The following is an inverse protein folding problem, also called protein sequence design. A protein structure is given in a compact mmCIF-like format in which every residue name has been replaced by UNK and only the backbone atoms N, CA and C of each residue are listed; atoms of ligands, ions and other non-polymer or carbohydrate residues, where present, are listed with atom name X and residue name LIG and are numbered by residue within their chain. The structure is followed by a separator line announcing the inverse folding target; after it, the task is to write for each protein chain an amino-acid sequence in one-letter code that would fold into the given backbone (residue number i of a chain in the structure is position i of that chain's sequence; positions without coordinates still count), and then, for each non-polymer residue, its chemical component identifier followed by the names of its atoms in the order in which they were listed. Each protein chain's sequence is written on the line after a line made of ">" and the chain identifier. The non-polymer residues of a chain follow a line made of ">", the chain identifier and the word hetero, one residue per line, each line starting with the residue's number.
data_IF_902360133805
#
_entry.id   IF_902360133805
#
_cell.length_a   1.000
_cell.length_b   1.000
_cell.length_c   1.000
_cell.angle_alpha   90.00
_cell.angle_beta   90.00
_cell.angle_gamma   90.00
#
_symmetry.space_group_name_H-M   'P 1'
#
loop_
_entity.id
_entity.type
_entity.pdbx_description
1 polymer ?
#
# COMPACT_ATOMS: atom_id res chain seq x y z
N UNK A 1 19.87 16.39 -32.49
CA UNK A 1 19.27 17.36 -31.43
C UNK A 1 17.53 17.18 -31.46
N UNK A 2 16.79 16.22 -31.55
CA UNK A 2 15.71 16.10 -31.05
C UNK A 2 15.45 15.32 -29.85
N UNK A 3 16.61 15.17 -29.11
CA UNK A 3 16.68 14.85 -27.69
C UNK A 3 16.42 15.59 -26.99
N UNK A 4 16.57 16.76 -26.83
CA UNK A 4 16.76 17.98 -25.77
C UNK A 4 15.19 18.54 -26.10
N UNK A 5 14.25 18.46 -26.89
CA UNK A 5 12.80 18.56 -26.95
C UNK A 5 12.23 18.12 -25.84
N UNK A 6 12.26 16.59 -26.05
CA UNK A 6 11.33 15.55 -25.19
C UNK A 6 11.88 15.94 -24.12
N UNK A 7 12.93 16.14 -22.86
CA UNK A 7 12.98 16.72 -21.37
C UNK A 7 12.13 17.09 -21.23
N UNK A 8 11.22 18.55 -21.07
CA UNK A 8 10.11 18.86 -20.67
C UNK A 8 9.15 18.24 -20.71
N UNK A 9 8.93 17.35 -21.65
CA UNK A 9 7.78 16.13 -21.60
C UNK A 9 8.18 15.54 -20.29
N UNK A 10 9.34 14.84 -20.03
CA UNK A 10 10.02 13.45 -19.40
C UNK A 10 9.67 14.33 -17.87
N UNK A 11 10.13 15.76 -17.74
CA UNK A 11 10.03 16.40 -16.46
C UNK A 11 8.90 16.74 -15.76
N UNK A 12 7.76 16.87 -16.85
CA UNK A 12 6.51 17.40 -16.36
C UNK A 12 5.40 15.63 -16.05
N UNK A 13 5.99 14.85 -16.99
CA UNK A 13 5.63 13.67 -16.29
C UNK A 13 5.74 12.80 -15.06
N UNK A 14 7.33 13.25 -14.65
CA UNK A 14 7.93 12.79 -13.80
C UNK A 14 7.27 13.72 -12.32
N UNK A 15 7.22 14.97 -12.51
CA UNK A 15 6.66 15.93 -11.24
C UNK A 15 5.09 15.74 -11.28
N UNK A 16 4.15 15.21 -12.08
CA UNK A 16 3.10 14.75 -11.53
C UNK A 16 2.89 13.27 -11.08
N UNK A 17 3.71 12.60 -10.90
CA UNK A 17 3.64 11.43 -10.21
C UNK A 17 4.73 11.42 -9.11
N UNK A 18 6.01 12.64 -8.63
CA UNK A 18 6.41 12.29 -7.79
C UNK A 18 5.58 12.56 -6.38
N UNK A 19 4.88 13.31 -6.03
CA UNK A 19 3.81 13.20 -4.83
C UNK A 19 3.57 11.48 -4.48
N UNK A 20 3.18 11.15 -5.32
CA UNK A 20 2.48 9.82 -5.15
C UNK A 20 3.61 8.85 -4.82
N UNK A 21 4.51 9.36 -5.38
CA UNK A 21 5.93 7.82 -5.13
C UNK A 21 6.61 8.36 -4.05
N UNK A 22 6.30 9.65 -3.35
CA UNK A 22 6.63 10.02 -2.16
C UNK A 22 5.73 9.48 -1.15
N UNK A 23 4.64 9.82 -1.05
CA UNK A 23 3.45 8.51 -0.56
C UNK A 23 4.13 6.99 0.10
N UNK A 24 4.20 6.60 -1.37
CA UNK A 24 4.52 4.93 -1.13
C UNK A 24 5.78 4.51 -0.46
N UNK A 25 6.92 5.43 -1.06
CA UNK A 25 8.26 5.73 -0.05
C UNK A 25 8.28 5.83 1.65
N UNK A 26 7.37 6.92 1.53
CA UNK A 26 7.33 7.28 3.27
C UNK A 26 6.56 6.29 3.90
N UNK A 27 5.31 5.80 2.93
CA UNK A 27 4.71 4.41 3.63
C UNK A 27 5.39 3.05 3.95
N UNK A 28 6.28 2.81 2.87
CA UNK A 28 6.98 1.74 3.18
C UNK A 28 8.35 2.50 4.37
N UNK A 29 8.78 3.17 4.24
CA UNK A 29 9.71 3.49 5.80
C UNK A 29 8.74 3.23 7.00
N UNK A 30 7.89 3.67 6.82
CA UNK A 30 6.95 3.98 8.67
C UNK A 30 6.10 2.40 8.57
N UNK A 31 5.81 1.64 7.77
CA UNK A 31 5.70 0.09 7.72
C UNK A 31 6.93 -0.90 8.21
N UNK A 32 8.68 -0.43 7.35
CA UNK A 32 9.90 -0.99 8.15
C UNK A 32 9.79 -0.68 9.43
N UNK A 33 9.87 0.67 10.04
CA UNK A 33 10.41 1.22 11.04
C UNK A 33 9.08 0.87 12.54
N UNK A 34 7.98 0.72 11.77
CA UNK A 34 6.83 -0.26 13.21
C UNK A 34 6.81 -1.55 13.35
N UNK A 35 7.98 -2.03 12.55
CA UNK A 35 7.93 -3.78 12.01
C UNK A 35 8.30 -4.29 13.36
N UNK A 36 9.26 -3.11 14.28
CA UNK A 36 9.77 -4.05 15.34
C UNK A 36 8.75 -4.24 16.70
N UNK A 37 7.59 -4.01 16.23
CA UNK A 37 6.86 -3.50 17.71
C UNK A 37 5.60 -4.68 17.54
N UNK A 38 5.14 -4.83 15.95
CA UNK A 38 4.21 -5.50 16.03
C UNK A 38 4.40 -6.58 14.92
N UNK A 39 4.69 -7.78 14.94
CA UNK A 39 5.43 -8.56 13.24
C UNK A 39 4.16 -9.05 12.58
N UNK A 40 3.32 -9.47 13.11
CA UNK A 40 2.11 -9.81 12.73
C UNK A 40 1.14 -9.08 11.73
N UNK A 41 0.99 -7.86 12.91
CA UNK A 41 0.12 -6.53 12.07
C UNK A 41 0.72 -5.67 10.72
N UNK A 42 1.85 -5.71 10.90
CA UNK A 42 2.85 -5.17 10.21
C UNK A 42 2.86 -5.64 9.25
N UNK A 43 3.34 -6.95 9.18
CA UNK A 43 3.54 -7.82 7.51
C UNK A 43 2.34 -7.21 6.70
N UNK A 44 1.03 -7.20 6.75
CA UNK A 44 0.55 -7.33 5.95
C UNK A 44 -0.19 -5.41 5.00
N UNK A 45 -0.30 -4.58 6.17
CA UNK A 45 0.23 -3.53 5.63
C UNK A 45 1.74 -3.23 4.16
N UNK A 46 3.15 -3.87 5.13
CA UNK A 46 4.32 -3.88 4.18
C UNK A 46 4.07 -4.24 2.89
N UNK A 47 3.24 -5.75 3.32
CA UNK A 47 3.19 -6.54 1.89
C UNK A 47 2.18 -5.52 0.70
N UNK A 48 1.15 -4.76 1.14
CA UNK A 48 0.01 -4.25 0.27
C UNK A 48 1.20 -3.02 0.04
N UNK A 49 2.12 -2.20 0.37
CA UNK A 49 2.60 -1.12 0.14
C UNK A 49 3.61 -1.64 -0.77
N UNK A 50 4.45 -2.60 -0.53
CA UNK A 50 5.18 -3.23 -1.19
C UNK A 50 4.97 -3.57 -2.64
N UNK A 51 4.18 -4.40 -2.58
CA UNK A 51 3.13 -4.72 -4.05
C UNK A 51 2.51 -3.00 -4.73
N UNK A 52 2.25 -2.39 -3.97
CA UNK A 52 2.33 -1.10 -4.65
C UNK A 52 3.55 -0.07 -5.41
N UNK A 53 4.43 -0.73 -4.70
CA UNK A 53 5.65 0.00 -5.17
C UNK A 53 6.39 -0.92 -6.74
N UNK A 54 6.02 -2.10 -6.44
CA UNK A 54 6.33 -3.22 -7.58
C UNK A 54 5.59 -2.41 -8.70
N UNK A 55 4.26 -2.24 -8.62
CA UNK A 55 3.09 -2.28 -9.79
C UNK A 55 4.09 -0.49 -10.21
N UNK A 56 4.04 0.32 -9.35
CA UNK A 56 4.91 1.38 -9.52
C UNK A 56 6.09 1.22 -10.53
N UNK A 57 7.20 0.80 -10.31
CA UNK A 57 8.24 0.69 -11.16
C UNK A 57 7.74 -0.38 -12.34
N UNK A 58 7.11 -1.54 -12.14
CA UNK A 58 6.45 -1.52 -13.37
C UNK A 58 6.22 -0.92 -14.43
N UNK A 59 5.17 -0.46 -14.03
CA UNK A 59 4.73 0.57 -14.75
C UNK A 59 5.56 1.47 -15.15
N UNK A 60 6.36 2.61 -14.63
CA UNK A 60 7.58 3.47 -15.09
C UNK A 60 8.36 2.30 -16.31
N UNK A 61 8.74 1.53 -15.65
CA UNK A 61 9.49 0.48 -16.60
C UNK A 61 9.37 0.19 -18.01
N UNK A 62 7.16 0.37 -17.92
CA UNK A 62 6.70 -0.25 -19.38
C UNK A 62 6.77 1.00 -20.04
N UNK A 63 6.44 2.09 -19.42
CA UNK A 63 6.02 3.36 -20.32
C UNK A 63 7.31 4.16 -20.85
N UNK A 64 8.87 3.60 -20.25
CA UNK A 64 9.97 3.42 -20.52
C UNK A 64 10.44 2.75 -21.82
N UNK A 65 9.88 1.87 -21.84
CA UNK A 65 9.82 0.46 -22.94
C UNK A 65 9.44 0.73 -24.12
N UNK A 66 7.64 1.11 -23.65
CA UNK A 66 7.04 1.38 -24.77
C UNK A 66 7.42 2.20 -26.10
N UNK A 67 8.38 2.95 -26.23
CA UNK A 67 8.91 3.97 -27.45
C UNK A 67 9.46 2.77 -28.16
N UNK A 68 10.49 1.74 -27.60
CA UNK A 68 11.51 1.28 -27.89
C UNK A 68 10.56 0.09 -29.11
N UNK A 69 9.77 -0.60 -28.44
CA UNK A 69 8.66 -1.69 -28.39
C UNK A 69 7.75 -0.86 -29.61
N UNK A 70 7.85 0.19 -30.06
CA UNK A 70 6.91 1.04 -30.60
C UNK A 70 7.94 1.09 -32.05
N UNK A 71 9.25 1.29 -32.03
CA UNK A 71 9.91 1.07 -33.15
C UNK A 71 10.06 -0.66 -33.98
N UNK A 72 9.83 -1.22 -32.94
CA UNK A 72 9.67 -2.92 -33.26
C UNK A 72 8.68 -3.32 -34.06
N UNK A 73 7.41 -3.06 -33.51
CA UNK A 73 6.18 -3.70 -34.14
C UNK A 73 5.60 -2.97 -35.35
N UNK A 74 6.17 -1.45 -35.49
CA UNK A 74 5.16 -1.48 -36.75
C UNK A 74 3.94 -1.13 -36.49
N UNK A 75 3.17 -2.23 -36.20
CA UNK A 75 2.01 -2.39 -36.47
C UNK A 75 1.02 -1.66 -34.71
N UNK A 76 0.19 -0.73 -35.29
CA UNK A 76 -0.39 0.12 -33.91
C UNK A 76 -1.56 -1.12 -33.66
N UNK A 77 -2.34 -1.98 -34.46
CA UNK A 77 -3.17 -2.60 -33.66
C UNK A 77 -2.75 -4.27 -32.21
N UNK A 78 -1.35 -4.07 -32.43
CA UNK A 78 -0.76 -4.97 -31.44
C UNK A 78 -0.54 -4.23 -30.06
N UNK A 79 0.21 -3.25 -30.47
CA UNK A 79 0.30 -2.48 -29.31
C UNK A 79 -0.43 -1.87 -28.37
N UNK A 80 -1.59 -1.66 -29.04
CA UNK A 80 -2.94 -1.20 -28.42
C UNK A 80 -3.49 -2.49 -27.59
N UNK A 81 -3.13 -3.64 -28.17
CA UNK A 81 -3.61 -5.03 -27.26
C UNK A 81 -2.45 -5.00 -25.70
N UNK A 82 -1.45 -5.04 -25.97
CA UNK A 82 -0.41 -5.09 -25.13
C UNK A 82 -0.47 -4.17 -23.86
N UNK A 83 -0.82 -3.06 -24.43
CA UNK A 83 -1.08 -1.83 -23.47
C UNK A 83 -2.34 -2.32 -22.64
N UNK A 84 -3.34 -2.76 -23.14
CA UNK A 84 -4.65 -2.83 -22.40
C UNK A 84 -4.28 -4.01 -21.71
N UNK A 85 -3.72 -5.01 -22.28
CA UNK A 85 -3.04 -6.27 -21.45
C UNK A 85 -2.42 -6.04 -20.18
N UNK A 86 -1.60 -5.08 -19.99
CA UNK A 86 -0.85 -4.65 -18.76
C UNK A 86 -1.48 -3.90 -18.34
N UNK A 87 -2.11 -2.60 -18.35
CA UNK A 87 -3.14 -1.96 -17.43
C UNK A 87 -4.37 -3.05 -16.73
N UNK A 88 -4.30 -3.62 -17.70
CA UNK A 88 -5.67 -4.63 -16.87
C UNK A 88 -5.33 -5.09 -15.96
N UNK A 89 -3.89 -6.09 -15.72
CA UNK A 89 -3.11 -6.74 -14.85
C UNK A 89 -2.53 -6.08 -13.78
N UNK A 90 -2.42 -4.66 -14.17
CA UNK A 90 -1.70 -3.59 -13.41
C UNK A 90 -2.80 -2.81 -12.72
N UNK A 91 -4.21 -2.92 -12.65
CA UNK A 91 -5.52 -2.48 -12.17
C UNK A 91 -5.96 -3.40 -11.02
N UNK A 92 -5.64 -4.84 -11.39
CA UNK A 92 -6.36 -5.88 -10.81
C UNK A 92 -5.50 -6.23 -9.76
N UNK A 93 -3.78 -5.93 -9.52
CA UNK A 93 -2.55 -5.73 -8.78
C UNK A 93 -3.04 -4.73 -7.36
N UNK A 94 -3.46 -4.04 -8.46
CA UNK A 94 -3.91 -2.52 -7.43
C UNK A 94 -5.03 -2.92 -6.70
N UNK A 95 -6.01 -3.41 -6.93
CA UNK A 95 -6.92 -3.68 -6.61
C UNK A 95 -6.56 -4.43 -5.26
N UNK A 96 -5.62 -5.60 -5.09
CA UNK A 96 -5.29 -6.83 -4.49
C UNK A 96 -4.92 -5.88 -2.87
N UNK A 97 -3.78 -4.85 -3.98
CA UNK A 97 -3.03 -4.09 -2.84
C UNK A 97 -3.50 -3.18 -1.96
N UNK A 98 -4.73 -2.79 -2.50
CA UNK A 98 -5.28 -1.73 -1.78
C UNK A 98 -6.28 -2.59 -1.03
N UNK A 99 -6.86 -3.80 -1.23
CA UNK A 99 -7.50 -4.79 -0.07
C UNK A 99 -6.63 -5.24 0.69
N UNK A 100 -5.41 -5.38 0.27
CA UNK A 100 -4.59 -5.85 1.46
C UNK A 100 -4.28 -4.62 2.40
N UNK A 101 -4.15 -3.47 2.05
CA UNK A 101 -3.84 -1.91 2.83
C UNK A 101 -5.30 -2.13 3.62
N UNK A 102 -5.95 -2.06 3.07
CA UNK A 102 -7.62 -1.56 3.98
C UNK A 102 -7.67 -2.81 4.95
N UNK A 103 -7.31 -3.80 4.76
CA UNK A 103 -7.29 -5.21 5.98
C UNK A 103 -6.46 -4.84 6.73
N UNK A 104 -5.47 -4.42 6.49
CA UNK A 104 -3.95 -4.41 7.46
C UNK A 104 -5.09 -2.98 8.30
N UNK A 105 -5.07 -1.72 7.85
CA UNK A 105 -6.09 -0.64 8.46
C UNK A 105 -6.80 -0.51 9.74
N UNK A 106 -7.96 -1.82 9.48
CA UNK A 106 -9.22 -2.35 9.99
C UNK A 106 -9.03 -3.57 11.12
N UNK A 107 -7.63 -3.78 10.59
CA UNK A 107 -7.22 -5.14 11.86
C UNK A 107 -6.51 -4.17 13.07
N UNK A 108 -6.26 -2.96 12.99
CA UNK A 108 -6.29 -1.77 14.50
C UNK A 108 -7.30 -2.27 15.99
N UNK A 109 -8.43 -2.34 15.46
CA UNK A 109 -9.80 -1.78 16.20
C UNK A 109 -10.10 -2.66 16.96
N UNK A 110 -10.06 -4.51 16.55
CA UNK A 110 -10.58 -5.55 16.96
C UNK A 110 -9.52 -5.85 17.93
N UNK A 111 -8.18 -5.67 18.59
CA UNK A 111 -7.40 -5.78 19.50
C UNK A 111 -7.65 -4.90 21.08
N UNK A 112 -7.88 -3.37 21.19
CA UNK A 112 -8.24 -2.16 22.04
C UNK A 112 -9.32 -2.72 22.99
N UNK A 113 -10.73 -2.92 22.45
CA UNK A 113 -11.94 -3.07 23.81
C UNK A 113 -12.02 -4.65 24.54
N UNK A 114 -11.01 -5.32 24.35
CA UNK A 114 -11.12 -6.84 25.11
C UNK A 114 -10.80 -6.45 26.13
N UNK A 115 -9.82 -5.44 26.54
CA UNK A 115 -9.13 -5.66 28.53
C UNK A 115 -9.15 -4.53 29.19
N UNK A 116 -9.94 -3.34 28.43
CA UNK A 116 -10.14 -2.23 28.93
C UNK A 116 -11.94 -1.88 28.64
N UNK A 117 -12.55 -2.47 28.99
CA UNK A 117 -14.17 -2.23 29.48
C UNK A 117 -13.77 -1.17 30.59
N UNK A 118 -14.95 -0.18 30.84
CA UNK A 118 -14.72 0.45 32.13
C UNK A 118 -14.83 -0.44 33.42
N UNK A 119 -14.09 -0.57 34.29
CA UNK A 119 -13.70 -1.30 35.40
C UNK A 119 -15.24 -0.91 36.28
N UNK A 120 -16.34 -1.91 35.89
CA UNK A 120 -17.43 -1.79 36.75
C UNK A 120 -17.26 -1.59 38.03
N UNK A 121 -17.77 -0.32 38.68
CA UNK A 121 -17.53 1.12 39.46
C UNK A 121 -16.99 -0.26 40.83
N UNK A 122 -16.02 -0.09 41.26
CA UNK A 122 -15.50 -1.29 42.56
C UNK A 122 -16.45 -1.21 43.91
N UNK A 123 -16.95 0.06 43.44
CA UNK A 123 -17.41 1.12 44.67
C UNK A 123 -19.26 0.24 44.68
N UNK A 124 -19.45 -0.36 43.99
CA UNK A 124 -21.45 -0.86 44.14
C UNK A 124 -21.48 -1.12 45.10
N UNK A 125 -21.83 -0.83 46.11
CA UNK A 125 -22.08 -1.47 47.73
C UNK A 125 -22.91 -2.78 47.54
N UNK A 126 -22.17 -3.92 47.71
CA UNK A 126 -22.73 -5.26 48.09
C UNK A 126 -22.57 -6.35 46.75
N UNK A 127 -21.44 -5.86 46.27
CA UNK A 127 -20.68 -7.34 45.52
C UNK A 127 -20.39 -8.34 46.23
N UNK A 128 -20.96 -9.14 45.80
CA UNK A 128 -20.71 -10.75 46.46
C UNK A 128 -19.03 -11.12 46.14
N UNK A 129 -18.63 -11.03 45.64
CA UNK A 129 -17.41 -11.63 44.80
C UNK A 129 -16.05 -11.40 45.45
N UNK A 130 -16.18 -10.00 46.98
CA UNK A 130 -15.34 -10.32 47.65
C UNK A 130 -15.21 -10.94 48.64
N UNK A 131 -14.79 -12.36 48.19
CA UNK A 131 -14.03 -13.10 49.78
C UNK A 131 -12.94 -12.49 50.30
N UNK A 132 -12.59 -11.89 51.34
CA UNK A 132 -11.66 -11.92 52.21
C UNK A 132 -10.70 -13.03 52.02
N UNK A 133 -9.36 -12.93 52.13
CA UNK A 133 -8.73 -13.98 51.95
C UNK A 133 -8.75 -15.09 53.10
N UNK A 134 -8.67 -16.04 53.04
CA UNK A 134 -8.65 -17.27 54.45
C UNK A 134 -7.59 -17.04 54.82
N UNK A 135 -7.38 -16.24 55.85
CA UNK A 135 -6.08 -16.67 56.87
C UNK A 135 -5.85 -17.70 57.13
#
# INVERSE_FOLDING_TARGET
>A
MSELSNLPYLASAALGHAPLAIVYVVGVIVAIATWSRHPRRSGLAAGGLALLLVIQIATFLWQLYLPALYAHLQDAAGLGTWVTVFSLATALLSVVAWVLVLMALFARERGGSAAGGPNPPQDVPGNPYHRPPAV
#
